data_IF_263338955551
#
_entry.id   IF_263338955551
#
_cell.length_a   1.000
_cell.length_b   1.000
_cell.length_c   1.000
_cell.angle_alpha   90.00
_cell.angle_beta   90.00
_cell.angle_gamma   90.00
#
_symmetry.space_group_name_H-M   'P 1'
#
loop_
_entity.id
_entity.type
_entity.pdbx_description
1 polymer ?
#
# COMPACT_ATOMS: atom_id res chain seq x y z
N UNK A 1 -14.88 7.47 -8.48
CA UNK A 1 -14.37 7.73 -9.42
C UNK A 1 -15.25 7.28 -11.19
N UNK A 2 -15.13 8.16 -11.86
CA UNK A 2 -16.05 7.66 -12.88
C UNK A 2 -15.02 6.55 -13.66
N UNK A 3 -15.87 5.63 -14.50
CA UNK A 3 -15.40 5.10 -15.20
C UNK A 3 -16.03 4.95 -17.06
N UNK A 4 -14.81 4.58 -17.85
CA UNK A 4 -15.31 4.60 -19.25
C UNK A 4 -15.68 3.63 -19.60
N UNK A 5 -16.27 2.71 -20.32
CA UNK A 5 -16.15 1.88 -21.42
C UNK A 5 -14.66 1.76 -22.33
N UNK A 6 -14.58 0.67 -22.83
CA UNK A 6 -13.12 0.87 -24.09
C UNK A 6 -13.18 -0.99 -24.61
N UNK A 7 -13.23 -0.94 -25.08
CA UNK A 7 -12.79 -2.40 -25.78
C UNK A 7 -11.37 -2.25 -26.56
N UNK A 8 -10.48 -3.30 -25.80
CA UNK A 8 -9.09 -3.88 -26.88
C UNK A 8 -9.62 -5.50 -26.30
N UNK A 9 -8.50 -6.10 -27.18
CA UNK A 9 -8.06 -7.32 -27.82
C UNK A 9 -7.31 -7.44 -26.76
N UNK A 10 -7.16 -8.79 -26.33
CA UNK A 10 -6.50 -9.58 -24.72
C UNK A 10 -5.54 -10.68 -25.54
N UNK A 11 -4.81 -10.87 -25.21
CA UNK A 11 -4.05 -12.39 -25.65
C UNK A 11 -4.89 -13.49 -25.15
N UNK A 12 -5.32 -14.70 -25.18
CA UNK A 12 -6.33 -15.61 -24.89
C UNK A 12 -5.36 -16.11 -23.84
N UNK A 13 -4.08 -16.21 -23.17
CA UNK A 13 -3.20 -16.41 -22.04
C UNK A 13 -3.45 -16.01 -21.24
N UNK A 14 -2.93 -14.06 -21.47
CA UNK A 14 -3.64 -12.94 -20.56
C UNK A 14 -5.33 -13.15 -20.17
N UNK A 15 -6.43 -13.31 -20.77
CA UNK A 15 -7.94 -13.40 -20.52
C UNK A 15 -7.82 -14.95 -19.52
N UNK A 16 -7.17 -15.91 -20.05
CA UNK A 16 -7.44 -17.09 -18.95
C UNK A 16 -6.64 -17.27 -17.78
N UNK A 17 -5.47 -16.21 -17.44
CA UNK A 17 -4.90 -15.88 -16.26
C UNK A 17 -5.62 -15.24 -15.52
N UNK A 18 -6.01 -13.88 -16.07
CA UNK A 18 -7.46 -13.50 -14.89
C UNK A 18 -8.11 -13.60 -14.67
N UNK A 19 -9.08 -14.30 -15.82
CA UNK A 19 -10.26 -15.25 -15.23
C UNK A 19 -10.17 -16.10 -14.18
N UNK A 20 -8.80 -16.51 -13.87
CA UNK A 20 -8.16 -17.61 -12.85
C UNK A 20 -8.26 -16.50 -11.73
N UNK A 21 -7.50 -15.37 -11.78
CA UNK A 21 -7.80 -14.72 -10.41
C UNK A 21 -8.81 -14.75 -9.89
N UNK A 22 -10.18 -13.75 -11.13
CA UNK A 22 -11.24 -14.00 -10.79
C UNK A 22 -12.20 -14.85 -9.85
N UNK A 23 -12.11 -15.88 -10.64
CA UNK A 23 -12.61 -17.12 -10.12
C UNK A 23 -12.01 -17.23 -8.43
N UNK A 24 -10.77 -17.39 -8.32
CA UNK A 24 -10.13 -18.52 -6.83
C UNK A 24 -10.30 -17.22 -6.00
N UNK A 25 -10.50 -15.72 -6.35
CA UNK A 25 -10.60 -14.51 -5.38
C UNK A 25 -12.08 -14.71 -5.33
N UNK A 26 -13.26 -14.81 -5.73
CA UNK A 26 -14.65 -14.79 -6.04
C UNK A 26 -14.81 -13.05 -6.28
N UNK A 27 -13.75 -12.41 -6.84
CA UNK A 27 -14.10 -11.46 -7.28
C UNK A 27 -14.44 -10.88 -8.42
N UNK A 28 -15.45 -9.78 -9.43
CA UNK A 28 -15.67 -10.05 -10.53
C UNK A 28 -14.29 -9.61 -11.27
N UNK A 29 -14.60 -10.25 -12.53
CA UNK A 29 -13.33 -10.24 -13.74
C UNK A 29 -12.70 -8.45 -13.72
N UNK A 30 -14.19 -7.29 -14.19
CA UNK A 30 -13.73 -6.27 -14.50
C UNK A 30 -12.99 -5.59 -13.32
N UNK A 31 -13.56 -5.79 -11.67
CA UNK A 31 -12.38 -5.34 -10.39
C UNK A 31 -10.89 -5.94 -10.47
N UNK A 32 -10.79 -7.31 -11.28
CA UNK A 32 -9.48 -7.81 -10.96
C UNK A 32 -8.78 -7.17 -12.41
N UNK A 33 -8.96 -6.81 -13.16
CA UNK A 33 -8.50 -5.88 -14.17
C UNK A 33 -8.30 -4.63 -13.93
N UNK A 34 -9.28 -3.96 -13.53
CA UNK A 34 -8.87 -2.79 -13.16
C UNK A 34 -8.03 -2.60 -12.04
N UNK A 35 -7.67 -3.55 -10.87
CA UNK A 35 -6.92 -3.68 -10.16
C UNK A 35 -5.57 -3.96 -10.75
N UNK A 36 -4.99 -4.35 -11.81
CA UNK A 36 -3.68 -5.04 -12.45
C UNK A 36 -3.70 -3.68 -13.15
N UNK A 37 -4.42 -3.05 -13.76
CA UNK A 37 -4.34 -2.04 -14.87
C UNK A 37 -3.38 -0.87 -13.91
N UNK A 38 -4.05 -0.45 -12.57
CA UNK A 38 -4.02 0.75 -11.52
C UNK A 38 -2.71 0.29 -11.35
N UNK A 39 -2.43 -0.96 -10.64
CA UNK A 39 -1.25 -1.70 -9.62
C UNK A 39 -0.17 -1.09 -10.89
N UNK A 40 0.04 -1.61 -12.09
CA UNK A 40 1.20 -1.73 -13.38
C UNK A 40 1.43 -0.43 -13.64
N UNK A 41 0.15 0.95 -13.78
CA UNK A 41 0.63 2.20 -13.75
C UNK A 41 1.65 2.80 -12.62
N UNK A 42 0.89 2.18 -11.72
CA UNK A 42 1.88 2.87 -10.40
C UNK A 42 3.34 2.06 -10.38
N UNK A 43 3.69 1.03 -10.45
CA UNK A 43 4.68 0.66 -10.86
C UNK A 43 5.62 1.55 -11.76
N UNK A 44 4.75 1.57 -12.93
CA UNK A 44 5.63 2.40 -13.86
C UNK A 44 5.73 3.97 -13.34
N UNK A 45 4.52 4.73 -12.89
CA UNK A 45 5.52 5.88 -12.32
C UNK A 45 6.55 5.74 -10.94
N UNK A 46 6.37 4.66 -10.40
CA UNK A 46 6.91 4.87 -9.00
C UNK A 46 8.19 3.55 -9.50
N UNK A 47 9.31 3.81 -9.83
CA UNK A 47 10.23 2.31 -9.72
C UNK A 47 10.38 1.97 -9.08
N UNK A 48 10.66 0.97 -8.48
CA UNK A 48 11.35 0.37 -7.03
C UNK A 48 10.19 0.09 -6.01
N UNK A 49 8.64 0.46 -6.63
CA UNK A 49 8.00 0.00 -5.46
C UNK A 49 7.05 -0.98 -6.59
N UNK A 50 6.29 -2.26 -5.55
CA UNK A 50 5.62 -3.41 -5.83
C UNK A 50 4.30 -3.24 -5.10
N UNK A 51 3.59 -3.93 -5.30
CA UNK A 51 2.36 -4.71 -4.62
C UNK A 51 2.38 -5.90 -4.49
N UNK A 52 1.77 -6.13 -3.17
CA UNK A 52 1.54 -7.73 -2.48
C UNK A 52 0.27 -7.55 -1.92
N UNK A 53 -0.22 -8.79 -1.65
CA UNK A 53 -1.37 -9.13 -0.28
C UNK A 53 -0.52 -8.65 0.92
N UNK A 54 -1.74 -8.10 1.47
CA UNK A 54 -1.70 -7.67 3.40
C UNK A 54 -2.94 -8.46 3.68
N UNK A 55 -3.02 -8.00 4.91
CA UNK A 55 -4.29 -8.45 5.52
C UNK A 55 -5.60 -7.90 5.58
N UNK A 56 -5.63 -6.81 4.73
CA UNK A 56 -6.93 -6.09 4.64
C UNK A 56 -6.42 -5.61 3.14
N UNK A 57 -5.94 -5.99 2.18
CA UNK A 57 -5.82 -6.13 0.95
C UNK A 57 -4.27 -5.69 0.14
N UNK A 58 -4.39 -5.12 -0.85
CA UNK A 58 -3.24 -5.37 -1.64
C UNK A 58 -2.38 -3.88 -1.24
N UNK A 59 -0.96 -3.77 -0.95
CA UNK A 59 -0.20 -2.75 -0.66
C UNK A 59 0.89 -2.72 -1.34
N UNK A 60 0.93 -1.30 -1.63
CA UNK A 60 2.54 -0.57 -2.02
C UNK A 60 3.90 -1.23 -0.54
N UNK A 61 4.47 -1.93 -1.52
CA UNK A 61 6.15 -2.34 -0.73
C UNK A 61 7.13 -1.70 -1.76
N UNK A 62 8.33 -1.08 -1.08
CA UNK A 62 9.62 -1.71 -1.39
C UNK A 62 10.33 -2.35 -1.79
N UNK A 63 10.99 -2.96 -3.14
CA UNK A 63 11.11 -4.08 -3.94
C UNK A 63 12.15 -4.85 -3.13
N UNK A 64 12.02 -6.19 -3.35
CA UNK A 64 13.07 -6.80 -2.69
C UNK A 64 12.78 -6.58 -1.25
N UNK A 65 12.12 -5.63 -0.35
CA UNK A 65 12.09 -6.32 0.69
C UNK A 65 10.32 -6.59 1.48
N UNK A 66 10.28 -7.08 2.52
CA UNK A 66 9.07 -6.53 3.04
C UNK A 66 8.44 -5.79 3.76
N UNK A 67 8.68 -4.63 3.38
CA UNK A 67 8.49 -3.02 3.81
C UNK A 67 7.33 -2.36 3.23
N UNK A 68 6.24 -2.01 4.05
CA UNK A 68 5.40 -1.54 3.25
C UNK A 68 5.60 0.09 3.20
N UNK A 69 5.17 0.85 2.59
CA UNK A 69 5.26 2.36 2.30
C UNK A 69 4.93 3.14 3.03
N UNK A 70 3.61 2.74 3.44
CA UNK A 70 2.68 3.50 4.97
C UNK A 70 3.85 3.52 5.97
N UNK A 71 4.78 1.80 6.02
CA UNK A 71 5.13 1.75 7.72
C UNK A 71 6.60 3.18 7.38
N UNK A 72 7.76 3.30 6.22
CA UNK A 72 8.33 3.91 6.14
C UNK A 72 8.06 6.02 6.18
N UNK A 73 6.95 5.77 5.76
CA UNK A 73 6.19 7.24 5.53
C UNK A 73 5.58 7.99 7.22
N UNK A 74 5.09 6.68 7.69
CA UNK A 74 4.89 7.38 9.43
C UNK A 74 6.24 7.10 10.09
N UNK A 75 7.04 6.15 10.01
CA UNK A 75 8.29 6.38 10.52
C UNK A 75 8.75 8.37 9.83
N UNK A 76 8.89 8.64 8.65
CA UNK A 76 9.38 9.27 8.37
C UNK A 76 8.90 10.56 9.18
N UNK A 77 7.13 10.77 8.93
CA UNK A 77 6.55 11.70 10.01
C UNK A 77 7.12 11.87 11.19
N UNK A 78 7.10 10.71 12.14
CA UNK A 78 7.92 11.00 13.27
C UNK A 78 8.78 11.30 13.50
N UNK A 79 10.02 11.66 12.40
CA UNK A 79 10.89 12.03 12.84
C UNK A 79 11.06 13.59 12.00
N UNK A 80 9.90 13.78 11.65
CA UNK A 80 9.77 15.34 11.68
C UNK A 80 10.48 15.61 10.30
N UNK A 81 9.95 14.77 9.06
CA UNK A 81 10.16 14.44 8.26
C UNK A 81 11.69 15.09 7.53
N UNK A 82 12.74 14.32 8.49
CA UNK A 82 13.84 14.43 8.31
C UNK A 82 14.93 13.26 7.36
N UNK A 83 15.06 13.31 6.23
CA UNK A 83 15.61 11.85 5.61
C UNK A 83 17.24 11.51 6.18
N UNK A 84 17.79 12.19 6.96
CA UNK A 84 19.00 11.80 7.77
C UNK A 84 18.41 10.51 8.67
N UNK A 85 17.42 11.07 9.73
CA UNK A 85 16.50 10.38 10.84
C UNK A 85 16.56 8.98 10.17
N UNK A 86 15.38 9.59 9.26
CA UNK A 86 15.03 8.72 8.35
C UNK A 86 16.04 7.20 7.85
N UNK A 87 16.73 7.74 7.49
CA UNK A 87 18.08 6.81 7.41
C UNK A 87 18.59 5.73 8.15
N UNK A 88 18.64 6.67 9.26
CA UNK A 88 19.20 6.46 10.73
C UNK A 88 18.20 5.25 11.30
N UNK A 89 16.72 5.31 10.53
CA UNK A 89 15.16 4.35 11.32
C UNK A 89 15.79 3.26 10.97
N UNK A 90 16.41 3.01 9.12
CA UNK A 90 15.93 1.86 8.37
C UNK A 90 17.59 1.99 7.74
N UNK A 91 18.50 1.97 8.50
CA UNK A 91 19.77 1.59 8.25
C UNK A 91 20.03 0.47 7.22
N UNK A 92 19.49 -0.13 7.46
CA UNK A 92 19.52 -1.52 6.15
C UNK A 92 18.43 -1.17 5.05
N UNK A 93 18.47 0.18 4.69
CA UNK A 93 17.35 0.32 3.59
C UNK A 93 18.78 1.01 2.59
N UNK A 94 18.73 1.26 1.30
CA UNK A 94 19.36 2.09 0.60
C UNK A 94 18.89 3.56 0.06
N UNK A 95 19.35 4.55 -0.05
CA UNK A 95 18.69 6.27 -0.19
C UNK A 95 17.64 6.07 -1.11
N UNK A 96 18.25 5.16 -2.02
CA UNK A 96 17.12 5.29 -3.19
C UNK A 96 15.95 4.64 -2.97
N UNK A 97 15.90 3.28 -2.40
CA UNK A 97 14.89 2.79 -1.66
C UNK A 97 13.56 3.77 -1.13
N UNK A 98 14.46 4.56 0.17
CA UNK A 98 13.58 5.59 0.75
C UNK A 98 12.90 6.77 0.10
N UNK A 99 13.71 6.93 -0.82
CA UNK A 99 13.31 8.07 -2.24
C UNK A 99 12.53 7.73 -2.81
N UNK A 100 11.94 6.08 -3.14
CA UNK A 100 10.87 5.26 -3.59
C UNK A 100 9.68 5.49 -2.76
N UNK A 101 9.73 5.63 -1.72
CA UNK A 101 8.83 5.18 -0.80
C UNK A 101 8.41 6.77 -0.86
N UNK A 102 9.46 7.39 -0.37
CA UNK A 102 9.15 9.07 -0.42
C UNK A 102 8.10 9.39 -1.79
N UNK A 103 8.75 9.28 -2.71
CA UNK A 103 8.29 9.52 -4.48
C UNK A 103 7.08 9.09 -4.50
N UNK A 104 5.96 7.49 -3.71
CA UNK A 104 5.23 7.10 -4.18
C UNK A 104 4.24 7.86 -3.38
N UNK A 105 4.31 8.22 -1.82
CA UNK A 105 3.74 8.85 -0.80
C UNK A 105 3.10 10.35 -1.78
N UNK A 106 4.29 10.98 -2.24
CA UNK A 106 4.23 12.42 -3.07
C UNK A 106 2.54 12.43 -4.02
N UNK A 107 3.13 11.12 -4.79
CA UNK A 107 2.17 10.21 -5.69
C UNK A 107 1.05 9.75 -5.21
N UNK A 108 0.53 9.44 -3.97
CA UNK A 108 -0.17 8.57 -3.77
C UNK A 108 -1.02 8.94 -2.45
N UNK A 109 -0.79 10.50 -2.17
CA UNK A 109 -0.87 10.74 -0.67
C UNK A 109 -1.62 10.75 0.15
N UNK A 110 -3.15 10.29 -0.44
CA UNK A 110 -4.38 9.62 0.48
C UNK A 110 -4.24 8.25 0.87
N UNK A 111 -3.92 7.80 0.19
CA UNK A 111 -3.78 6.30 -0.54
C UNK A 111 -3.06 5.78 1.25
N UNK A 112 -2.03 6.47 1.31
CA UNK A 112 -0.83 6.10 2.28
C UNK A 112 -0.89 7.17 3.99
N UNK A 113 -2.02 7.86 3.60
CA UNK A 113 -2.68 8.64 4.92
C UNK A 113 -3.33 7.69 5.69
N UNK A 114 -4.48 7.18 4.43
CA UNK A 114 -5.47 6.67 4.59
C UNK A 114 -5.14 5.01 5.54
N UNK A 115 -3.57 4.41 5.25
CA UNK A 115 -3.40 3.17 5.54
C UNK A 115 -2.80 3.72 6.76
N UNK A 116 -2.14 4.66 7.01
CA UNK A 116 -1.30 5.31 8.57
C UNK A 116 -2.51 5.63 9.23
N UNK A 117 -3.53 6.48 9.34
CA UNK A 117 -4.99 6.77 9.90
C UNK A 117 -5.74 5.14 10.60
N UNK A 118 -5.86 4.16 9.37
CA UNK A 118 -6.29 2.79 9.45
C UNK A 118 -5.48 1.70 10.93
N UNK A 119 -3.84 1.75 10.45
CA UNK A 119 -3.37 1.38 11.45
C UNK A 119 -3.12 1.88 12.81
N UNK A 120 -3.38 3.37 12.66
CA UNK A 120 -3.32 3.91 13.99
C UNK A 120 -4.78 3.60 14.72
N UNK A 121 -5.74 3.88 14.27
CA UNK A 121 -7.22 3.42 14.82
C UNK A 121 -7.50 1.86 15.15
N UNK A 122 -6.65 0.80 14.39
CA UNK A 122 -6.83 -0.65 14.38
C UNK A 122 -5.69 -0.90 15.88
N UNK A 123 -4.46 0.04 16.10
CA UNK A 123 -3.66 0.06 17.59
C UNK A 123 -4.79 0.41 18.55
N UNK A 124 -5.39 1.50 18.55
CA UNK A 124 -6.04 2.04 19.44
C UNK A 124 -7.47 0.99 19.91
N UNK A 125 -8.05 0.43 18.81
CA UNK A 125 -8.87 -0.60 19.61
C UNK A 125 -8.61 -1.99 19.72
N UNK A 126 -7.17 -2.37 19.43
CA UNK A 126 -6.23 -3.21 19.94
C UNK A 126 -6.05 -3.22 21.74
N UNK A 127 -5.98 -1.78 21.93
CA UNK A 127 -5.47 -1.85 23.35
C UNK A 127 -6.31 -1.71 23.93
N UNK A 128 -7.86 -0.79 23.89
CA UNK A 128 -8.54 -0.69 24.52
C UNK A 128 -9.30 -2.25 24.74
N UNK A 129 -9.37 -2.94 23.76
CA UNK A 129 -9.75 -4.34 23.55
C UNK A 129 -9.52 -5.46 25.00
N UNK A 130 -8.07 -4.89 24.69
CA UNK A 130 -6.94 -5.79 25.80
C UNK A 130 -6.90 -4.85 26.49
N UNK A 131 -6.88 -3.85 27.44
CA UNK A 131 -7.18 -2.81 28.56
C UNK A 131 -7.93 -2.02 28.50
N UNK A 132 -9.33 -2.71 28.79
CA UNK A 132 -10.58 -1.72 28.98
C UNK A 132 -10.59 -0.53 29.49
N UNK A 133 -9.88 -0.50 30.91
CA UNK A 133 -9.93 0.18 31.81
C UNK A 133 -9.09 1.74 31.12
N UNK A 134 -8.01 1.40 30.57
CA UNK A 134 -7.36 2.60 29.84
C UNK A 134 -8.38 3.86 29.01
N UNK A 135 -9.24 2.75 28.13
CA UNK A 135 -9.83 3.74 27.36
C UNK A 135 -11.34 3.99 27.93
N UNK A 136 -11.37 3.80 29.11
CA UNK A 136 -11.78 4.86 30.30
C UNK A 136 -11.40 5.78 30.87
N UNK A 137 -10.27 5.44 31.05
CA UNK A 137 -9.88 6.60 31.63
C UNK A 137 -9.35 7.81 30.87
N UNK A 138 -9.24 7.53 29.31
CA UNK A 138 -8.86 8.86 28.75
C UNK A 138 -9.40 10.12 28.24
N UNK A 139 -10.44 9.95 29.29
CA UNK A 139 -12.06 11.29 29.50
C UNK A 139 -11.03 12.39 29.68
#
# INVERSE_FOLDING_TARGET
MATVQKSIRIQDKTLEEIEKISKDSGREFSAVTNELLEEALKMKRCPGIVFSEGTTGRRARIAGTGIEVWEVIATYKGVDENFVRLQKAYHWLSEQQLRAAIGYYKAYKYEIDSLIKQNEEMNKKSISEKYPFLAGGSR
#
